data_IF_148560580858
#
_entry.id   IF_148560580858
#
_cell.length_a   1.000
_cell.length_b   1.000
_cell.length_c   1.000
_cell.angle_alpha   90.00
_cell.angle_beta   90.00
_cell.angle_gamma   90.00
#
_symmetry.space_group_name_H-M   'P 1'
#
loop_
_entity.id
_entity.type
_entity.pdbx_description
1 polymer ?
#
# COMPACT_ATOMS: atom_id res chain seq x y z
N UNK A 1 12.58 23.38 3.68
CA UNK A 1 11.62 23.22 2.12
C UNK A 1 10.02 23.33 2.68
N UNK A 2 9.46 24.43 1.98
CA UNK A 2 7.71 23.90 2.92
C UNK A 2 7.22 23.34 1.75
N UNK A 3 6.71 22.13 2.08
CA UNK A 3 5.62 21.38 0.92
C UNK A 3 4.34 21.73 1.29
N UNK A 4 3.06 21.40 0.66
CA UNK A 4 2.17 21.70 0.55
C UNK A 4 1.59 20.83 1.67
N UNK A 5 0.76 21.34 2.60
CA UNK A 5 -0.15 20.55 3.44
C UNK A 5 -1.20 20.67 2.67
N UNK A 6 -1.46 19.13 3.04
CA UNK A 6 -3.50 19.20 2.71
C UNK A 6 -3.89 18.57 4.11
N UNK A 7 -4.93 18.75 4.92
CA UNK A 7 -5.38 18.49 6.49
C UNK A 7 -5.78 16.62 6.12
N UNK A 8 -5.69 16.15 7.15
CA UNK A 8 -5.30 14.85 7.19
C UNK A 8 -4.50 13.72 6.37
N UNK A 9 -3.09 14.42 5.90
CA UNK A 9 -2.49 13.84 4.75
C UNK A 9 -0.87 14.32 5.49
N UNK A 10 -0.47 12.77 5.44
CA UNK A 10 1.05 13.30 5.98
C UNK A 10 1.92 12.23 5.06
N UNK A 11 3.46 12.24 5.63
CA UNK A 11 4.28 11.03 5.01
C UNK A 11 4.03 10.10 6.38
N UNK A 12 3.77 8.89 5.45
CA UNK A 12 3.86 7.50 6.79
C UNK A 12 5.08 7.23 7.48
N UNK A 13 5.16 7.57 8.23
CA UNK A 13 6.17 6.45 9.66
C UNK A 13 6.39 5.18 10.17
N UNK A 14 7.00 4.79 10.20
CA UNK A 14 7.35 3.02 10.88
C UNK A 14 6.28 2.91 11.59
N UNK A 15 5.79 3.25 12.50
CA UNK A 15 4.39 2.87 13.20
C UNK A 15 3.50 3.05 12.63
N UNK A 16 3.27 3.31 11.20
CA UNK A 16 2.28 2.62 10.50
C UNK A 16 1.87 2.06 9.96
N UNK A 17 3.08 1.07 9.63
CA UNK A 17 3.14 -0.01 8.94
C UNK A 17 2.29 -0.96 9.41
N UNK A 18 1.62 -1.48 10.54
CA UNK A 18 0.99 -2.20 10.67
C UNK A 18 -0.29 -1.84 10.06
N UNK A 19 -0.75 -0.56 10.41
CA UNK A 19 -2.02 -0.03 10.03
C UNK A 19 -2.40 0.08 8.80
N UNK A 20 -1.75 0.23 7.66
CA UNK A 20 -1.18 0.22 6.66
C UNK A 20 -1.81 -0.69 5.33
N UNK A 21 -1.00 -2.02 6.47
CA UNK A 21 -1.10 -3.16 5.50
C UNK A 21 -2.42 -3.88 5.55
N UNK A 22 -3.09 -3.37 6.87
CA UNK A 22 -4.39 -3.90 6.78
C UNK A 22 -5.74 -2.87 6.38
N UNK A 23 -5.49 -1.98 6.41
CA UNK A 23 -5.83 -0.70 5.57
C UNK A 23 -5.75 -1.44 3.84
N UNK A 24 -4.77 -1.33 3.42
CA UNK A 24 -4.38 -1.70 2.04
C UNK A 24 -4.90 -3.09 1.71
N UNK A 25 -4.86 -4.06 2.49
CA UNK A 25 -5.85 -5.46 2.46
C UNK A 25 -6.95 -5.04 2.20
N UNK A 26 -8.06 -4.43 3.21
CA UNK A 26 -9.39 -3.93 2.60
C UNK A 26 -9.73 -2.94 1.77
N UNK A 27 -8.53 -2.18 1.25
CA UNK A 27 -8.77 -1.57 0.06
C UNK A 27 -8.68 -1.89 -1.21
N UNK A 28 -7.41 -2.96 -1.26
CA UNK A 28 -7.27 -3.46 -2.37
C UNK A 28 -8.57 -4.57 -2.81
N UNK A 29 -9.06 -5.36 -1.81
CA UNK A 29 -9.79 -6.56 -2.23
C UNK A 29 -10.95 -5.84 -2.71
N UNK A 30 -11.41 -4.93 -3.11
CA UNK A 30 -12.37 -4.46 -4.10
C UNK A 30 -11.81 -4.57 -5.53
N UNK A 31 -10.36 -4.30 -5.35
CA UNK A 31 -10.21 -4.19 -6.87
C UNK A 31 -10.18 -5.19 -7.68
N UNK A 32 -9.91 -5.04 -9.08
CA UNK A 32 -10.34 -6.09 -10.21
C UNK A 32 -8.93 -6.98 -9.86
N UNK A 33 -7.80 -6.22 -10.07
CA UNK A 33 -6.56 -7.51 -10.23
C UNK A 33 -6.28 -7.95 -8.69
N UNK A 34 -6.93 -7.65 -7.71
CA UNK A 34 -7.04 -8.39 -6.02
C UNK A 34 -7.30 -10.03 -6.25
N UNK A 35 -8.51 -9.92 -7.41
CA UNK A 35 -8.94 -11.67 -7.28
C UNK A 35 -7.66 -12.24 -8.16
N UNK A 36 -7.28 -11.79 -9.03
CA UNK A 36 -6.33 -12.43 -10.02
C UNK A 36 -5.04 -12.58 -9.03
N UNK A 37 -4.57 -11.76 -8.68
CA UNK A 37 -3.27 -11.66 -7.81
C UNK A 37 -3.13 -12.58 -6.53
N UNK A 38 -4.61 -12.41 -5.62
CA UNK A 38 -4.42 -12.94 -4.89
C UNK A 38 -5.47 -14.60 -4.80
N UNK A 39 -5.82 -15.29 -5.09
CA UNK A 39 -6.51 -16.37 -5.78
C UNK A 39 -7.17 -17.14 -4.34
N UNK A 40 -5.98 -17.05 -3.30
CA UNK A 40 -6.26 -17.75 -1.90
C UNK A 40 -6.10 -16.84 -0.38
N UNK A 41 -6.25 -15.91 -0.42
CA UNK A 41 -6.72 -14.88 0.16
C UNK A 41 -7.35 -15.08 1.15
N UNK A 42 -8.35 -16.05 1.44
CA UNK A 42 -9.43 -16.56 2.57
C UNK A 42 -8.89 -17.49 2.81
N UNK A 43 -8.12 -18.32 2.71
CA UNK A 43 -7.51 -19.28 3.61
C UNK A 43 -5.77 -19.11 3.93
N UNK A 44 -5.36 -17.64 3.45
CA UNK A 44 -4.31 -17.19 3.72
C UNK A 44 -4.75 -15.22 3.69
N UNK A 45 -5.56 -15.23 4.78
CA UNK A 45 -5.54 -13.96 4.97
C UNK A 45 -4.33 -12.78 5.73
N UNK A 46 -3.74 -13.58 6.56
CA UNK A 46 -2.59 -13.51 7.15
C UNK A 46 -1.21 -13.04 6.20
N UNK A 47 -1.04 -13.81 5.38
CA UNK A 47 -0.13 -13.53 4.23
C UNK A 47 -0.44 -12.36 3.25
N UNK A 48 -2.17 -12.47 2.55
CA UNK A 48 -2.06 -11.05 2.44
C UNK A 48 -1.72 -9.51 3.18
N UNK A 49 -1.93 -9.74 3.94
CA UNK A 49 -1.84 -8.26 5.30
C UNK A 49 0.01 -8.27 4.99
N UNK A 50 0.66 -9.76 5.43
CA UNK A 50 1.91 -9.31 6.09
C UNK A 50 2.98 -8.95 4.39
N UNK A 51 2.36 -9.39 3.23
CA UNK A 51 2.63 -8.87 1.66
C UNK A 51 2.31 -7.45 1.62
N UNK A 52 1.67 -7.00 1.87
CA UNK A 52 1.37 -5.59 2.24
C UNK A 52 1.78 -4.50 2.80
N UNK A 53 2.68 -5.30 4.69
CA UNK A 53 3.38 -4.58 5.12
C UNK A 53 4.56 -4.43 4.61
N UNK A 54 5.16 -5.99 3.83
CA UNK A 54 6.60 -5.80 3.11
C UNK A 54 6.41 -4.68 2.28
N UNK A 55 5.63 -4.70 1.13
CA UNK A 55 5.61 -3.97 -0.19
C UNK A 55 5.44 -2.65 0.46
N UNK A 56 5.12 -2.01 1.66
CA UNK A 56 5.01 -0.33 1.82
C UNK A 56 6.45 -0.12 2.83
N UNK A 57 6.89 -1.37 3.47
CA UNK A 57 7.95 -1.27 3.93
C UNK A 57 9.33 -1.08 2.94
N UNK A 58 9.04 -1.94 2.29
CA UNK A 58 10.19 -1.56 0.43
C UNK A 58 9.86 -0.17 0.29
N UNK A 59 8.81 0.10 -0.05
CA UNK A 59 8.49 1.81 -0.95
C UNK A 59 8.87 2.82 0.22
N UNK A 60 8.36 2.63 1.84
CA UNK A 60 8.98 3.76 2.79
C UNK A 60 10.62 4.18 2.61
N UNK A 61 11.48 2.32 1.99
CA UNK A 61 13.25 2.46 2.05
C UNK A 61 13.45 2.97 0.75
N UNK A 62 13.06 2.99 -0.44
CA UNK A 62 13.36 3.60 -1.59
C UNK A 62 12.82 4.70 -1.44
N UNK A 63 13.77 5.15 -2.15
CA UNK A 63 14.51 6.67 -2.47
C UNK A 63 13.95 7.47 -3.11
N UNK A 64 13.15 7.11 -4.24
CA UNK A 64 12.87 7.24 -4.92
C UNK A 64 11.12 7.04 -5.36
N UNK A 65 10.45 7.07 -4.08
CA UNK A 65 9.05 6.35 -3.10
C UNK A 65 9.02 7.38 -2.67
N UNK A 66 7.50 7.91 -2.46
CA UNK A 66 6.85 8.67 -1.10
C UNK A 66 5.83 7.54 -0.98
N UNK A 67 5.24 7.73 0.10
CA UNK A 67 4.18 6.67 1.15
C UNK A 67 4.18 7.81 1.65
N UNK A 68 1.87 7.77 1.44
CA UNK A 68 0.98 9.12 2.05
C UNK A 68 0.50 8.11 2.77
N UNK A 69 0.17 8.51 3.95
CA UNK A 69 -1.40 8.39 4.74
C UNK A 69 -2.26 9.08 4.45
N UNK A 70 -3.28 8.62 4.64
CA UNK A 70 -4.56 9.92 5.34
C UNK A 70 -5.46 9.51 6.09
N UNK A 71 -5.25 9.94 7.54
CA UNK A 71 -5.98 9.93 8.80
C UNK A 71 -7.18 10.74 8.65
N UNK A 72 -7.96 9.84 9.76
CA UNK A 72 -9.69 10.05 9.67
C UNK A 72 -9.79 9.65 11.31
N UNK A 73 -11.45 10.13 11.40
CA UNK A 73 -11.99 9.28 12.87
C UNK A 73 -12.68 8.13 11.97
N UNK A 74 -11.64 6.86 13.20
CA UNK A 74 -12.01 5.43 13.05
C UNK A 74 -13.60 5.16 13.41
N UNK A 75 -14.33 4.97 12.66
CA UNK A 75 -15.65 4.24 12.84
C UNK A 75 -15.44 2.97 14.08
N UNK A 76 -16.20 2.95 15.02
CA UNK A 76 -16.65 1.73 15.72
C UNK A 76 -16.65 0.27 15.02
N UNK A 77 -17.32 0.68 13.55
CA UNK A 77 -17.74 -0.36 13.39
C UNK A 77 -17.16 -0.54 11.57
N UNK A 78 -16.00 -0.47 11.91
CA UNK A 78 -14.97 -0.40 10.53
C UNK A 78 -15.17 -1.68 10.15
N UNK A 79 -15.13 -2.67 11.31
CA UNK A 79 -14.12 -4.11 11.00
C UNK A 79 -15.48 -4.87 10.24
N UNK A 80 -16.78 -4.33 10.30
CA UNK A 80 -18.14 -5.21 10.01
C UNK A 80 -17.90 -4.80 8.54
N UNK A 81 -17.31 -3.69 7.62
CA UNK A 81 -17.50 -3.32 6.24
C UNK A 81 -16.40 -4.12 5.54
N UNK A 82 -15.46 -4.54 6.18
CA UNK A 82 -14.58 -5.10 5.22
C UNK A 82 -14.40 -6.79 5.45
N UNK A 83 -13.80 -7.52 4.13
CA UNK A 83 -14.07 -9.19 4.25
C UNK A 83 -13.71 -9.81 5.22
N UNK A 84 -14.76 -10.79 5.35
CA UNK A 84 -14.69 -11.61 6.22
C UNK A 84 -12.88 -11.91 6.81
N UNK A 85 -12.39 -12.75 6.41
CA UNK A 85 -10.99 -13.05 6.76
C UNK A 85 -10.11 -11.97 6.98
N UNK A 86 -10.29 -10.79 7.12
CA UNK A 86 -9.66 -10.00 7.97
C UNK A 86 -10.04 -8.93 9.53
N UNK A 87 -11.24 -9.49 9.28
CA UNK A 87 -11.85 -9.13 10.65
C UNK A 87 -11.62 -8.19 11.52
N UNK A 88 -11.13 -9.79 11.89
CA UNK A 88 -10.40 -10.06 13.29
C UNK A 88 -8.87 -8.84 13.75
N UNK A 89 -8.40 -8.66 12.22
CA UNK A 89 -7.09 -7.71 11.92
C UNK A 89 -7.53 -6.30 12.28
N UNK A 90 -8.64 -6.11 12.20
CA UNK A 90 -9.21 -4.32 12.72
C UNK A 90 -9.50 -4.26 14.08
N UNK A 91 -9.93 -5.49 14.67
CA UNK A 91 -10.42 -5.01 16.04
C UNK A 91 -9.51 -5.12 17.27
N UNK A 92 -8.14 -5.01 17.05
CA UNK A 92 -7.16 -4.60 17.85
C UNK A 92 -6.92 -3.41 17.69
N UNK A 93 -6.84 -2.47 16.65
CA UNK A 93 -6.25 -1.24 16.30
C UNK A 93 -7.90 -0.01 16.65
N UNK A 94 -8.66 -0.45 16.77
CA UNK A 94 -10.13 0.82 17.58
C UNK A 94 -9.39 1.24 18.42
N UNK A 95 -8.83 1.44 19.04
CA UNK A 95 -8.21 2.04 20.82
C UNK A 95 -8.03 3.72 20.54
N UNK A 96 -7.72 4.53 19.38
CA UNK A 96 -7.51 5.70 18.83
C UNK A 96 -8.63 6.10 17.55
N UNK A 97 -8.93 8.04 18.65
CA UNK A 97 -10.16 8.06 17.46
C UNK A 97 -10.00 8.70 16.45
N UNK A 98 -8.53 8.69 16.06
CA UNK A 98 -7.94 9.35 14.59
C UNK A 98 -6.67 7.62 14.04
N UNK A 99 -7.17 7.23 13.59
CA UNK A 99 -6.26 6.73 12.44
C UNK A 99 -6.13 6.38 11.30
N UNK A 100 -4.89 5.80 10.49
CA UNK A 100 -5.27 5.78 9.04
C UNK A 100 -6.50 4.90 8.36
N UNK A 101 -6.95 5.84 7.41
CA UNK A 101 -7.93 5.00 6.72
C UNK A 101 -7.58 5.60 5.35
N UNK A 102 -6.50 5.53 5.03
CA UNK A 102 -6.25 5.30 3.29
C UNK A 102 -3.99 5.75 3.30
N UNK A 103 -4.05 4.70 2.07
CA UNK A 103 -2.34 4.80 1.98
C UNK A 103 -2.20 4.88 0.61
N UNK A 104 -1.05 5.75 0.18
CA UNK A 104 -0.94 6.17 -1.56
C UNK A 104 0.72 5.81 -1.26
N UNK A 105 1.09 4.90 -2.29
CA UNK A 105 2.88 4.70 -2.79
C UNK A 105 2.98 5.37 -4.47
N UNK A 106 3.69 6.64 -3.78
CA UNK A 106 4.00 7.61 -5.22
C UNK A 106 5.66 6.97 -5.86
N UNK A 107 5.46 6.45 -7.18
CA UNK A 107 6.62 6.50 -7.47
C UNK A 107 6.67 8.13 -8.64
N UNK A 108 8.34 8.19 -7.75
CA UNK A 108 8.80 9.79 -8.27
C UNK A 108 9.99 9.29 -9.74
N UNK A 109 9.18 10.34 -10.39
CA UNK A 109 9.46 10.25 -11.69
C UNK A 109 11.74 10.20 -11.82
N UNK A 110 12.31 9.81 -12.76
CA UNK A 110 13.40 9.61 -12.89
C UNK A 110 14.13 11.14 -12.83
N UNK A 111 15.24 10.86 -11.83
CA UNK A 111 16.03 12.31 -11.65
C UNK A 111 15.47 13.15 -11.08
N UNK A 112 14.35 12.89 -10.29
CA UNK A 112 13.52 13.80 -9.37
C UNK A 112 14.38 14.46 -8.24
N UNK A 113 13.96 15.57 -8.16
CA UNK A 113 14.89 16.55 -7.32
C UNK A 113 14.54 16.07 -5.67
N UNK A 114 13.38 15.76 -5.73
CA UNK A 114 12.82 15.11 -4.28
C UNK A 114 12.94 13.63 -4.04
N UNK A 115 14.11 12.82 -4.70
CA UNK A 115 14.85 11.61 -4.45
C UNK A 115 15.80 12.09 -3.27
N UNK A 116 15.46 10.84 -2.20
CA UNK A 116 16.26 10.79 -1.03
C UNK A 116 15.68 11.64 0.10
N UNK A 117 14.37 12.77 0.18
CA UNK A 117 13.92 13.58 0.68
C UNK A 117 12.74 13.17 1.30
N UNK A 118 11.91 11.88 1.19
CA UNK A 118 11.03 11.42 2.16
C UNK A 118 10.88 10.33 2.95
N UNK A 119 12.17 9.50 3.34
CA UNK A 119 12.76 8.42 3.68
C UNK A 119 12.48 8.49 5.53
N UNK A 120 11.49 7.91 6.16
CA UNK A 120 11.33 7.66 7.50
C UNK A 120 13.26 7.70 8.30
N UNK A 121 13.97 8.81 8.84
CA UNK A 121 15.41 8.61 9.36
C UNK A 121 14.84 7.24 10.29
N UNK A 122 14.46 6.62 10.77
CA UNK A 122 14.17 5.92 11.88
C UNK A 122 14.49 4.50 11.10
N UNK A 123 14.20 3.78 9.54
CA UNK A 123 14.38 2.86 9.21
C UNK A 123 15.56 2.83 7.92
N UNK A 124 16.10 4.33 8.19
CA UNK A 124 17.56 3.99 7.63
C UNK A 124 18.39 3.86 8.45
N UNK A 125 18.03 3.91 9.64
CA UNK A 125 19.07 3.66 10.70
C UNK A 125 19.18 1.42 11.12
N UNK A 126 18.12 0.81 10.57
CA UNK A 126 18.73 -0.68 10.44
C UNK A 126 18.24 -0.87 9.25
N UNK A 127 19.78 -1.05 8.11
CA UNK A 127 19.37 -1.56 7.33
C UNK A 127 19.40 -2.94 7.48
N UNK A 128 19.95 -3.57 8.25
CA UNK A 128 20.30 -5.02 8.60
C UNK A 128 18.75 -6.24 8.40
N UNK A 129 17.75 -5.56 8.50
CA UNK A 129 16.77 -6.19 9.20
C UNK A 129 15.84 -6.72 8.32
N UNK A 130 16.49 -8.45 7.49
CA UNK A 130 15.96 -9.42 7.23
C UNK A 130 14.37 -9.81 7.35
N UNK A 131 13.45 -9.41 6.80
CA UNK A 131 12.21 -9.08 6.53
C UNK A 131 11.82 -11.12 6.60
N UNK A 132 11.42 -11.63 8.01
CA UNK A 132 11.07 -13.05 8.17
C UNK A 132 10.82 -13.61 7.17
N UNK A 133 11.56 -14.74 6.65
CA UNK A 133 10.97 -15.46 5.71
C UNK A 133 10.03 -16.64 5.74
N UNK A 134 8.69 -16.29 6.12
CA UNK A 134 7.37 -17.13 6.20
C UNK A 134 6.85 -16.81 4.90
N UNK A 135 6.33 -18.04 4.61
CA UNK A 135 5.96 -17.86 3.22
C UNK A 135 4.79 -17.14 2.61
N UNK A 136 4.87 -15.38 2.57
CA UNK A 136 4.17 -14.39 2.72
C UNK A 136 3.06 -13.95 1.12
N UNK A 137 3.22 -15.39 0.51
CA UNK A 137 2.97 -16.12 -1.16
C UNK A 137 1.80 -16.61 -1.21
N UNK A 138 1.26 -17.68 -0.15
CA UNK A 138 0.58 -18.70 -0.44
C UNK A 138 -1.20 -18.41 -0.62
N UNK A 139 -0.92 -16.90 -0.54
CA UNK A 139 -2.52 -16.32 -0.65
C UNK A 139 -2.62 -15.75 -2.66
N UNK A 140 -1.17 -15.78 -3.20
CA UNK A 140 -0.63 -15.09 -4.56
C UNK A 140 -0.80 -16.18 -5.45
N UNK A 141 -1.00 -16.21 -6.45
CA UNK A 141 -0.52 -16.89 -7.75
C UNK A 141 -0.05 -16.26 -8.91
N UNK A 142 1.21 -16.17 -9.11
CA UNK A 142 1.93 -15.65 -10.24
C UNK A 142 1.83 -15.93 -11.60
N UNK A 143 1.19 -16.97 -12.21
CA UNK A 143 0.47 -17.47 -13.06
C UNK A 143 -0.58 -16.64 -13.11
N UNK A 144 -1.63 -16.51 -12.25
CA UNK A 144 -3.01 -15.77 -12.95
C UNK A 144 -2.83 -13.88 -12.91
N UNK A 145 -1.83 -13.89 -11.88
CA UNK A 145 -0.82 -12.07 -12.22
C UNK A 145 -0.50 -12.02 -13.28
N UNK A 146 0.24 -12.91 -14.07
CA UNK A 146 1.12 -12.65 -15.45
C UNK A 146 -0.30 -12.67 -16.68
N UNK A 147 -1.05 -13.46 -16.63
CA UNK A 147 -1.79 -13.87 -17.60
C UNK A 147 -3.26 -12.14 -17.37
N UNK A 148 -3.18 -11.63 -16.36
CA UNK A 148 -3.72 -10.79 -16.09
C UNK A 148 -2.86 -9.32 -16.46
N UNK A 149 -1.69 -9.12 -16.30
CA UNK A 149 -1.07 -8.35 -16.53
C UNK A 149 -0.94 -8.71 -18.33
N UNK A 150 -0.71 -9.84 -18.51
CA UNK A 150 -0.85 -9.56 -19.87
C UNK A 150 -1.76 -9.30 -20.89
N UNK A 151 -2.78 -9.22 -20.33
CA UNK A 151 -4.11 -8.95 -21.41
C UNK A 151 -4.45 -7.44 -21.12
N UNK A 152 -4.62 -7.15 -19.48
CA UNK A 152 -4.43 -5.52 -19.47
C UNK A 152 -3.22 -4.58 -19.71
N UNK A 153 -2.43 -4.67 -20.23
CA UNK A 153 -1.43 -3.98 -20.60
C UNK A 153 -1.19 -3.34 -21.31
N UNK A 154 -2.13 -3.74 -22.99
CA UNK A 154 -2.20 -2.33 -23.86
C UNK A 154 -3.56 -1.70 -23.81
N UNK A 155 -4.69 -2.05 -23.01
CA UNK A 155 -5.16 -0.80 -22.10
C UNK A 155 -4.62 0.20 -21.29
N UNK A 156 -3.99 -0.61 -20.49
CA UNK A 156 -2.85 0.10 -19.26
C UNK A 156 -1.96 0.88 -20.05
N UNK A 157 -1.34 0.59 -21.47
CA UNK A 157 -0.43 1.70 -22.39
C UNK A 157 -1.30 2.54 -22.57
N UNK A 158 -2.44 2.47 -23.38
CA UNK A 158 -3.23 3.61 -24.02
C UNK A 158 -3.68 4.56 -23.33
N UNK A 159 -3.95 4.31 -21.81
CA UNK A 159 -4.22 5.28 -21.05
C UNK A 159 -2.55 5.45 -20.24
N UNK A 160 -1.87 5.29 -20.03
CA UNK A 160 -0.25 5.85 -19.68
C UNK A 160 -0.32 7.15 -20.49
N UNK A 161 -0.31 6.88 -22.08
CA UNK A 161 -0.19 7.48 -23.08
C UNK A 161 -0.86 9.27 -23.01
N UNK A 162 -2.04 9.09 -22.50
CA UNK A 162 -3.23 10.04 -22.71
C UNK A 162 -2.84 11.06 -21.35
N UNK A 163 -1.96 10.51 -20.45
CA UNK A 163 -0.87 11.90 -19.58
C UNK A 163 -0.19 12.75 -20.03
N UNK A 164 0.11 11.94 -21.14
CA UNK A 164 1.76 12.94 -21.84
C UNK A 164 1.10 13.74 -22.71
N UNK A 165 -0.34 13.76 -23.40
CA UNK A 165 -0.70 14.51 -24.55
C UNK A 165 -1.78 15.88 -24.10
N UNK A 166 -1.83 15.91 -22.95
CA UNK A 166 -2.94 16.64 -22.30
C UNK A 166 -2.52 17.86 -21.38
N UNK A 167 -1.10 18.14 -21.81
CA UNK A 167 -0.15 18.76 -20.85
C UNK A 167 0.01 20.25 -21.66
N UNK A 168 -0.45 20.51 -22.50
CA UNK A 168 -0.27 21.82 -22.90
C UNK A 168 -1.41 22.29 -23.37
N UNK A 169 -1.39 23.03 -21.96
CA UNK A 169 -2.10 24.61 -21.73
C UNK A 169 -1.37 25.62 -20.82
#
# INVERSE_FOLDING_TARGET
MFFPSVEGVRLATPDDLDRISIVAAAAFFSSPTFKFQRIHYRKFPLDTIASYFVQYKKAMKDPACVVLVAEDVIDEDESEHVYDAIRESFKSVALRRRGIVGVCSIQLKPESAYTHQFQPPEMLANPNERLSAYDLERDQSIEAANIYDAVTRPTKLKYAWAIHLNGDC
#
